data_IF_220835672712
#
_entry.id   IF_220835672712
#
_cell.length_a   1.000
_cell.length_b   1.000
_cell.length_c   1.000
_cell.angle_alpha   90.00
_cell.angle_beta   90.00
_cell.angle_gamma   90.00
#
_symmetry.space_group_name_H-M   'P 1'
#
loop_
_entity.id
_entity.type
_entity.pdbx_description
1 polymer ?
#
# COMPACT_ATOMS: atom_id res chain seq x y z
N UNK A 1 -19.54 -5.05 -1.50
CA UNK A 1 -19.01 -5.79 -0.47
C UNK A 1 -18.06 -4.56 0.42
N UNK A 2 -17.63 -4.94 1.43
CA UNK A 2 -17.45 -3.27 2.61
C UNK A 2 -15.52 -3.68 2.62
N UNK A 3 -15.05 -2.56 2.39
CA UNK A 3 -13.79 -2.27 2.12
C UNK A 3 -13.27 -1.55 2.92
N UNK A 4 -12.40 -1.71 3.83
CA UNK A 4 -11.31 -0.63 4.66
C UNK A 4 -10.24 -0.87 4.05
N UNK A 5 -9.84 1.04 3.59
CA UNK A 5 -8.55 1.56 3.60
C UNK A 5 -7.76 2.55 5.01
N UNK A 6 -6.79 2.02 5.51
CA UNK A 6 -6.34 1.91 6.80
C UNK A 6 -4.82 2.52 6.78
N UNK A 7 -4.68 3.77 6.77
CA UNK A 7 -3.28 4.43 7.18
C UNK A 7 -2.63 3.90 8.59
N UNK A 8 -1.25 3.52 7.80
CA UNK A 8 -0.33 2.72 9.00
C UNK A 8 -0.10 4.18 9.85
N UNK A 9 -0.28 5.07 10.08
CA UNK A 9 -0.18 5.87 11.25
C UNK A 9 -1.63 7.05 11.53
N UNK A 10 -1.21 8.43 11.75
CA UNK A 10 -2.00 9.29 11.86
C UNK A 10 -2.38 10.05 10.60
N UNK A 11 -3.65 10.73 10.58
CA UNK A 11 -3.97 11.30 9.57
C UNK A 11 -5.02 12.06 10.18
N UNK A 12 -4.98 13.52 9.79
CA UNK A 12 -6.27 14.67 9.88
C UNK A 12 -7.18 14.20 8.93
N UNK A 13 -8.63 14.94 10.04
CA UNK A 13 -9.96 14.12 8.83
C UNK A 13 -10.10 14.37 8.01
N UNK A 14 -9.58 15.52 7.56
CA UNK A 14 -9.81 16.20 6.53
C UNK A 14 -9.62 15.59 5.47
N UNK A 15 -7.86 15.40 5.54
CA UNK A 15 -7.47 14.81 4.59
C UNK A 15 -7.52 12.75 4.52
N UNK A 16 -8.32 12.72 5.46
CA UNK A 16 -9.16 11.23 5.61
C UNK A 16 -10.42 11.25 4.63
N UNK A 17 -10.93 12.48 5.06
CA UNK A 17 -12.64 12.61 3.81
C UNK A 17 -12.31 12.91 2.57
N UNK A 18 -11.43 13.19 2.17
CA UNK A 18 -10.49 14.18 0.88
C UNK A 18 -10.46 12.20 0.20
N UNK A 19 -9.73 11.51 1.02
CA UNK A 19 -9.10 10.02 0.50
C UNK A 19 -10.38 9.16 0.02
N UNK A 20 -11.53 9.24 0.78
CA UNK A 20 -12.78 8.45 1.26
C UNK A 20 -13.11 8.93 0.27
N UNK A 21 -13.73 10.11 -0.37
CA UNK A 21 -14.27 10.67 -1.56
C UNK A 21 -13.94 9.87 -2.85
N UNK A 22 -12.51 10.06 -3.23
CA UNK A 22 -11.90 9.43 -4.28
C UNK A 22 -11.73 7.81 -4.31
N UNK A 23 -11.69 8.07 -2.91
CA UNK A 23 -12.05 5.78 -3.37
C UNK A 23 -13.00 5.51 -3.54
N UNK A 24 -14.17 6.35 -3.06
CA UNK A 24 -15.35 6.25 -3.31
C UNK A 24 -16.11 6.36 -4.96
N UNK A 25 -15.15 7.08 -5.60
CA UNK A 25 -15.38 7.37 -6.95
C UNK A 25 -15.00 6.60 -7.93
N UNK A 26 -13.68 5.30 -7.34
CA UNK A 26 -12.72 4.32 -7.92
C UNK A 26 -13.10 3.17 -7.76
N UNK A 27 -14.44 3.52 -6.87
CA UNK A 27 -14.87 2.21 -6.18
C UNK A 27 -15.97 1.72 -7.46
N UNK A 28 -15.95 -0.18 -7.78
CA UNK A 28 -17.81 -0.68 -8.33
C UNK A 28 -18.67 0.02 -7.11
N UNK A 29 -19.88 -0.02 -8.48
CA UNK A 29 -21.10 0.04 -8.01
C UNK A 29 -21.84 -0.44 -6.06
N UNK A 30 -21.01 -1.24 -6.02
CA UNK A 30 -21.30 -2.37 -5.15
C UNK A 30 -20.59 -2.48 -3.97
N UNK A 31 -19.63 -1.42 -3.69
CA UNK A 31 -17.93 -1.31 -2.87
C UNK A 31 -18.32 -0.56 -2.06
N UNK A 32 -18.77 -0.42 -0.91
CA UNK A 32 -18.84 0.23 -0.11
C UNK A 32 -17.20 0.68 0.80
N UNK A 33 -16.82 1.92 1.06
CA UNK A 33 -15.24 1.79 1.13
C UNK A 33 -15.10 2.84 2.03
N UNK A 34 -14.54 3.03 3.58
CA UNK A 34 -14.21 3.68 4.12
C UNK A 34 -12.76 3.62 4.92
N UNK A 35 -12.29 4.84 4.81
CA UNK A 35 -10.88 5.10 5.44
C UNK A 35 -11.20 5.40 7.35
N UNK A 36 -9.59 4.67 7.73
CA UNK A 36 -9.46 4.62 8.62
C UNK A 36 -8.19 4.89 9.14
N UNK A 37 -7.69 5.10 9.92
CA UNK A 37 -6.35 5.84 10.86
C UNK A 37 -6.07 4.85 11.65
N UNK A 38 -4.70 4.42 12.19
CA UNK A 38 -4.58 3.93 13.55
C UNK A 38 -4.13 4.85 15.41
N UNK A 39 -5.38 5.57 15.14
CA UNK A 39 -4.75 6.89 16.07
C UNK A 39 -3.62 7.13 16.62
N UNK A 40 -2.62 6.70 16.40
CA UNK A 40 -1.29 6.96 16.86
C UNK A 40 -0.27 5.90 16.15
N UNK A 41 0.76 6.55 16.00
CA UNK A 41 1.90 6.08 15.23
C UNK A 41 2.57 7.11 14.40
N UNK A 42 3.36 6.82 13.53
CA UNK A 42 4.11 8.10 12.66
C UNK A 42 2.93 8.51 11.64
N UNK A 43 3.01 9.95 11.50
CA UNK A 43 2.59 10.84 10.36
C UNK A 43 2.77 10.33 8.95
N UNK A 44 4.07 10.03 8.76
CA UNK A 44 4.32 9.37 7.42
C UNK A 44 5.31 8.45 7.69
N UNK A 45 5.78 7.40 6.39
CA UNK A 45 6.28 6.56 6.82
C UNK A 45 7.58 6.49 5.62
N UNK A 46 9.13 6.92 5.96
CA UNK A 46 10.41 7.31 4.99
C UNK A 46 11.56 6.70 5.49
N UNK A 47 11.11 5.36 6.37
CA UNK A 47 12.30 5.12 6.92
C UNK A 47 11.82 3.93 7.31
N UNK A 48 12.26 2.57 7.65
CA UNK A 48 12.03 1.30 8.10
C UNK A 48 12.00 1.66 9.77
N UNK A 49 12.27 2.45 10.34
CA UNK A 49 12.26 2.61 11.69
C UNK A 49 10.76 3.61 12.12
N UNK A 50 10.18 3.56 11.11
CA UNK A 50 8.90 4.24 11.23
C UNK A 50 8.38 3.31 10.45
N UNK A 51 8.62 1.91 9.46
CA UNK A 51 7.71 1.56 9.05
C UNK A 51 7.90 0.42 10.23
N UNK A 52 8.66 0.02 11.11
CA UNK A 52 8.66 -0.86 12.17
C UNK A 52 7.70 -0.36 13.10
N UNK A 53 7.37 1.06 13.39
CA UNK A 53 6.86 1.30 14.27
C UNK A 53 5.07 1.72 14.24
N UNK A 54 5.03 1.35 12.80
CA UNK A 54 3.73 1.92 12.24
C UNK A 54 2.92 0.28 11.91
N UNK A 55 3.60 -1.01 11.97
CA UNK A 55 3.35 -2.82 11.84
C UNK A 55 2.33 -2.92 13.11
N UNK A 56 2.84 -2.69 14.20
CA UNK A 56 1.96 -3.42 15.51
C UNK A 56 0.34 -2.79 15.58
N UNK A 57 0.64 -1.15 15.60
CA UNK A 57 -0.52 -0.82 15.51
C UNK A 57 -1.85 -0.69 14.52
N UNK A 58 -0.85 -0.98 13.25
CA UNK A 58 -1.92 -1.31 11.69
C UNK A 58 -2.27 -2.54 12.34
N UNK A 59 -1.66 -3.46 12.86
CA UNK A 59 -2.24 -4.98 12.34
C UNK A 59 -3.17 -5.15 13.91
N UNK A 60 -2.99 -4.17 14.93
CA UNK A 60 -4.19 -4.51 15.70
C UNK A 60 -6.09 -3.94 14.99
N UNK A 61 -5.47 -2.73 14.27
CA UNK A 61 -6.67 -1.99 13.59
C UNK A 61 -7.13 -3.09 12.24
N UNK A 62 -6.06 -3.62 11.51
CA UNK A 62 -6.62 -4.84 10.75
C UNK A 62 -7.45 -6.07 11.28
N UNK A 63 -6.92 -6.37 12.75
CA UNK A 63 -7.63 -7.68 13.47
C UNK A 63 -9.25 -6.88 14.00
N UNK A 64 -9.55 -5.89 14.14
CA UNK A 64 -10.52 -4.58 14.79
C UNK A 64 -11.80 -5.00 13.77
N UNK A 65 -11.34 -4.89 12.14
CA UNK A 65 -11.85 -4.12 11.18
C UNK A 65 -12.63 -5.54 10.61
N UNK A 66 -11.27 -6.78 10.70
CA UNK A 66 -11.93 -8.12 10.53
C UNK A 66 -13.39 -8.43 11.19
N UNK A 67 -13.55 -8.38 12.42
CA UNK A 67 -14.21 -8.33 13.54
C UNK A 67 -15.80 -7.65 13.40
N UNK A 68 -15.36 -6.61 12.95
CA UNK A 68 -16.40 -5.60 12.51
C UNK A 68 -17.15 -5.87 11.06
N UNK A 69 -16.67 -7.15 10.13
CA UNK A 69 -17.73 -7.64 9.00
C UNK A 69 -16.99 -7.06 7.66
N UNK A 70 -15.77 -6.78 7.74
CA UNK A 70 -14.83 -5.88 6.54
C UNK A 70 -14.37 -7.09 5.60
N UNK A 71 -14.93 -6.83 4.28
CA UNK A 71 -14.19 -8.39 3.34
C UNK A 71 -13.16 -7.91 3.07
N UNK A 72 -12.52 -6.59 2.94
CA UNK A 72 -10.87 -6.48 2.71
C UNK A 72 -10.97 -5.21 3.10
N UNK A 73 -9.08 -5.57 3.30
CA UNK A 73 -8.71 -4.04 4.38
C UNK A 73 -7.56 -3.71 3.03
N UNK A 74 -7.19 -2.37 2.44
CA UNK A 74 -6.23 -1.75 1.84
C UNK A 74 -5.12 -1.42 2.70
N UNK A 75 -4.55 -1.75 2.81
CA UNK A 75 -2.78 -1.29 3.68
C UNK A 75 -2.02 -0.01 3.30
N UNK A 76 -2.11 1.03 3.91
CA UNK A 76 -2.41 2.37 2.96
C UNK A 76 -0.91 3.18 2.98
N UNK A 77 0.27 2.43 2.57
CA UNK A 77 1.47 2.30 2.59
C UNK A 77 1.82 1.63 1.09
N UNK A 78 2.67 2.12 0.31
CA UNK A 78 3.09 1.52 -1.09
C UNK A 78 4.26 0.74 -0.72
N UNK A 79 4.79 1.26 0.35
CA UNK A 79 6.26 -0.20 1.04
C UNK A 79 5.44 -1.18 1.57
N UNK A 80 4.34 -1.80 1.96
CA UNK A 80 2.77 -2.87 2.31
C UNK A 80 3.97 -3.39 3.40
N UNK A 81 3.99 -2.28 4.84
CA UNK A 81 4.82 -2.68 5.78
C UNK A 81 4.10 -3.95 6.39
N UNK A 82 4.76 -4.95 6.89
CA UNK A 82 4.45 -6.18 8.00
C UNK A 82 2.92 -6.34 7.31
N UNK A 83 2.93 -6.45 5.72
CA UNK A 83 1.28 -7.01 5.05
C UNK A 83 1.49 -8.89 5.46
N UNK A 84 2.35 -9.51 5.35
CA UNK A 84 2.64 -10.88 5.86
C UNK A 84 2.16 -11.18 7.48
N UNK A 85 2.57 -10.44 8.08
CA UNK A 85 1.86 -10.45 9.51
C UNK A 85 0.51 -10.08 9.70
N UNK A 86 0.23 -9.01 9.00
CA UNK A 86 -1.41 -8.75 8.68
C UNK A 86 -2.34 -9.94 8.56
N UNK A 87 -1.63 -10.72 7.05
CA UNK A 87 -2.68 -11.79 6.49
C UNK A 87 -2.80 -12.97 7.66
N UNK A 88 -1.33 -12.98 8.28
CA UNK A 88 -1.23 -14.31 9.47
C UNK A 88 -2.06 -13.79 10.69
N UNK A 89 -2.73 -12.84 11.03
CA UNK A 89 -4.11 -12.70 11.56
C UNK A 89 -5.11 -12.30 11.49
N UNK A 90 -5.70 -11.95 10.13
CA UNK A 90 -6.40 -12.51 9.45
C UNK A 90 -7.20 -13.03 8.70
N UNK A 91 -8.60 -13.63 8.97
CA UNK A 91 -8.19 -15.24 8.42
C UNK A 91 -9.76 -14.86 7.42
N UNK A 92 -10.63 -14.21 7.71
CA UNK A 92 -11.64 -14.13 6.77
C UNK A 92 -11.97 -12.78 5.96
N UNK A 93 -11.08 -11.67 6.53
CA UNK A 93 -10.73 -10.43 5.79
C UNK A 93 -9.73 -10.82 4.72
N UNK A 94 -9.81 -10.20 3.38
CA UNK A 94 -8.34 -10.12 2.82
C UNK A 94 -7.73 -9.01 2.89
N UNK A 95 -6.63 -9.09 2.75
CA UNK A 95 -5.57 -7.92 3.00
C UNK A 95 -4.83 -7.41 2.23
N UNK A 96 -4.98 -6.26 1.31
CA UNK A 96 -4.23 -6.09 -0.15
C UNK A 96 -3.00 -5.07 0.51
N UNK A 97 -1.59 -5.10 -0.05
CA UNK A 97 -0.80 -4.40 -0.45
C UNK A 97 -0.60 -3.88 -1.61
N UNK A 98 -0.84 -2.62 -1.56
CA UNK A 98 -1.20 -1.81 -2.77
C UNK A 98 -0.01 -1.67 -3.61
N UNK A 99 1.35 -1.65 -2.99
CA UNK A 99 2.53 -2.07 -3.39
C UNK A 99 3.10 -3.06 -4.36
N UNK A 100 2.68 -4.08 -3.92
CA UNK A 100 2.84 -5.38 -4.15
C UNK A 100 1.74 -5.64 -5.39
N UNK A 101 0.40 -5.65 -5.46
CA UNK A 101 -0.55 -5.34 -6.04
C UNK A 101 0.14 -4.66 -7.61
N UNK A 102 0.49 -3.32 -7.34
CA UNK A 102 1.02 -2.60 -8.39
C UNK A 102 2.08 -2.68 -9.16
N UNK A 103 2.89 -3.06 -8.58
CA UNK A 103 4.10 -4.63 -9.22
C UNK A 103 3.82 -5.68 -10.41
N UNK A 104 3.01 -6.32 -9.17
CA UNK A 104 2.20 -7.25 -10.75
C UNK A 104 1.61 -6.88 -11.26
N UNK A 105 1.23 -5.84 -11.08
CA UNK A 105 0.16 -5.38 -12.46
C UNK A 105 1.24 -4.65 -13.11
N UNK A 106 1.64 -3.94 -12.86
CA UNK A 106 2.72 -3.24 -13.89
C UNK A 106 3.47 -4.43 -15.01
N UNK A 107 4.10 -5.80 -14.54
CA UNK A 107 4.12 -6.60 -15.41
C UNK A 107 3.37 -7.72 -16.04
N UNK A 108 2.21 -7.35 -15.97
CA UNK A 108 0.86 -7.55 -16.80
C UNK A 108 1.08 -6.73 -17.76
N UNK A 109 1.23 -5.59 -17.78
CA UNK A 109 1.25 -4.46 -19.14
C UNK A 109 2.51 -4.01 -20.18
N UNK A 110 3.54 -4.46 -19.06
CA UNK A 110 4.62 -4.23 -19.53
C UNK A 110 5.83 -5.56 -19.80
N UNK A 111 7.10 -4.67 -20.07
CA UNK A 111 8.58 -6.11 -20.20
C UNK A 111 9.15 -5.21 -18.81
N UNK A 112 9.54 -4.19 -18.43
CA UNK A 112 10.06 -3.31 -17.25
C UNK A 112 9.21 -2.36 -16.96
N UNK A 113 8.97 -2.11 -15.54
CA UNK A 113 8.67 -0.82 -15.02
C UNK A 113 9.82 -0.21 -13.57
N UNK A 114 9.46 0.96 -13.81
CA UNK A 114 10.38 1.42 -12.89
C UNK A 114 9.33 2.57 -11.30
N UNK A 115 9.75 2.66 -10.56
CA UNK A 115 9.09 2.82 -9.21
C UNK A 115 9.66 3.90 -9.14
N UNK A 116 8.89 4.92 -8.45
CA UNK A 116 8.67 6.69 -8.89
C UNK A 116 8.52 6.75 -6.98
N UNK A 117 9.70 6.76 -6.32
CA UNK A 117 9.86 6.86 -4.47
C UNK A 117 9.59 7.90 -4.47
N UNK A 118 9.46 8.48 -2.87
CA UNK A 118 9.36 9.91 -2.50
C UNK A 118 11.25 10.21 -2.01
N UNK A 119 12.09 9.71 -1.07
CA UNK A 119 12.92 9.69 -0.90
C UNK A 119 13.82 8.97 -1.42
N UNK A 120 15.61 9.10 -0.97
CA UNK A 120 16.34 8.20 -1.67
C UNK A 120 16.23 7.25 -0.07
N UNK A 121 15.95 7.33 0.92
CA UNK A 121 15.79 6.42 2.06
C UNK A 121 14.55 5.32 2.08
N UNK A 122 13.69 4.80 0.92
CA UNK A 122 13.18 4.50 0.58
C UNK A 122 12.98 3.63 -0.41
N UNK A 123 13.95 3.99 -1.33
CA UNK A 123 14.68 3.56 -2.23
C UNK A 123 14.94 1.79 -2.35
N UNK A 124 15.83 1.19 -0.73
CA UNK A 124 16.46 -0.09 -0.78
C UNK A 124 15.02 -0.78 -0.57
N UNK A 125 13.69 -0.39 0.22
CA UNK A 125 12.77 -0.96 0.57
C UNK A 125 11.60 -1.17 -0.50
N UNK A 126 11.72 -0.07 -2.15
CA UNK A 126 11.33 -0.55 -3.19
C UNK A 126 11.39 -1.84 -3.73
N UNK A 127 13.22 -1.99 -3.79
CA UNK A 127 13.83 -3.08 -4.52
C UNK A 127 13.45 -4.09 -3.64
N UNK A 128 13.74 -4.24 -2.04
CA UNK A 128 12.90 -5.61 -1.26
C UNK A 128 11.46 -6.07 -1.78
N UNK A 129 10.68 -5.43 -1.75
CA UNK A 129 8.92 -5.72 -2.00
C UNK A 129 9.64 -5.95 -3.34
N UNK A 130 10.02 -5.27 -4.37
CA UNK A 130 10.07 -6.19 -6.09
C UNK A 130 10.49 -7.75 -6.01
N UNK A 131 11.30 -7.97 -5.08
CA UNK A 131 12.03 -9.20 -4.26
C UNK A 131 10.44 -10.04 -3.88
N UNK A 132 9.95 -9.59 -2.79
CA UNK A 132 8.94 -10.09 -2.26
C UNK A 132 7.75 -10.49 -3.12
N UNK A 133 7.48 -9.32 -4.36
CA UNK A 133 6.34 -9.53 -5.29
C UNK A 133 6.64 -10.79 -6.31
N UNK A 134 7.72 -11.14 -6.03
CA UNK A 134 8.48 -11.82 -7.28
C UNK A 134 8.58 -11.40 -8.62
N UNK A 135 8.76 -10.07 -8.57
CA UNK A 135 9.13 -9.50 -9.88
C UNK A 135 10.11 -8.75 -9.77
N UNK A 136 11.32 -8.75 -9.02
CA UNK A 136 12.43 -7.81 -8.85
C UNK A 136 13.35 -8.11 -10.73
N UNK A 137 13.37 -9.09 -11.10
CA UNK A 137 13.80 -9.31 -12.90
C UNK A 137 13.43 -8.10 -13.45
N UNK A 138 11.94 -7.93 -13.06
CA UNK A 138 11.42 -6.89 -14.33
C UNK A 138 11.49 -4.99 -13.93
N UNK A 139 11.79 -5.14 -12.71
CA UNK A 139 12.52 -4.00 -11.74
C UNK A 139 13.33 -2.90 -13.03
N UNK A 140 12.98 -2.05 -12.97
CA UNK A 140 14.56 -1.38 -14.40
C UNK A 140 15.03 -0.26 -13.07
N UNK A 141 14.30 -0.07 -12.47
CA UNK A 141 14.99 1.32 -11.30
C UNK A 141 14.38 1.39 -10.34
N UNK A 142 14.16 2.41 -9.52
CA UNK A 142 13.38 3.15 -8.40
C UNK A 142 13.94 4.25 -8.42
N UNK A 143 13.45 5.56 -8.40
CA UNK A 143 13.66 6.58 -9.03
C UNK A 143 12.94 7.39 -7.64
N UNK A 144 14.11 8.61 -6.12
CA UNK A 144 13.55 9.01 -5.94
C UNK A 144 13.36 10.69 -6.05
N UNK A 145 12.06 11.02 -5.68
CA UNK A 145 12.19 12.21 -5.67
C UNK A 145 12.44 13.58 -5.07
N UNK A 146 13.05 12.83 -3.73
CA UNK A 146 13.63 14.13 -2.75
C UNK A 146 12.46 15.34 -2.32
N UNK A 147 11.37 14.36 -2.28
CA UNK A 147 10.20 15.68 -1.60
C UNK A 147 9.34 14.62 -0.31
N UNK A 148 9.55 15.15 1.13
CA UNK A 148 8.79 14.24 1.76
C UNK A 148 7.28 14.25 1.32
N UNK A 149 7.01 13.17 2.04
CA UNK A 149 5.47 12.39 2.10
C UNK A 149 4.51 13.53 2.30
N UNK A 150 4.30 14.27 3.40
CA UNK A 150 3.90 15.48 4.12
C UNK A 150 3.63 16.80 3.19
N UNK A 151 4.72 16.75 2.33
CA UNK A 151 5.18 18.17 0.87
C UNK A 151 5.02 17.66 -0.46
N UNK A 152 4.08 16.73 -0.45
CA UNK A 152 4.22 16.40 -1.76
C UNK A 152 2.41 17.28 -2.08
N UNK A 153 1.63 17.26 -1.48
CA UNK A 153 0.20 18.23 -1.54
C UNK A 153 0.36 19.86 -1.63
N UNK A 154 1.45 20.07 -0.87
CA UNK A 154 1.63 21.84 -0.21
C UNK A 154 2.20 21.86 -1.23
N UNK A 155 3.33 21.67 -2.19
CA UNK A 155 3.55 22.21 -3.40
C UNK A 155 2.98 21.09 -4.92
N UNK A 156 1.81 20.97 -5.04
CA UNK A 156 1.65 19.92 -6.27
C UNK A 156 2.39 19.68 -7.75
N UNK A 157 2.63 21.39 -8.29
CA UNK A 157 3.18 21.25 -9.12
C UNK A 157 4.83 21.32 -9.09
N UNK A 158 4.69 21.36 -8.44
CA UNK A 158 6.84 20.91 -7.79
C UNK A 158 6.82 19.24 -8.00
N UNK A 159 5.49 19.08 -7.22
CA UNK A 159 5.59 17.49 -7.32
C UNK A 159 5.45 16.63 -8.55
N UNK A 160 4.33 17.28 -8.93
CA UNK A 160 3.80 16.56 -10.96
C UNK A 160 5.99 16.99 -11.61
N UNK A 161 6.16 18.22 -11.86
CA UNK A 161 7.72 18.26 -12.38
C UNK A 161 7.91 17.59 -11.98
N UNK A 162 8.78 17.15 -10.93
CA UNK A 162 9.87 15.91 -10.11
C UNK A 162 9.29 14.45 -10.61
N UNK A 163 8.21 14.47 -10.38
CA UNK A 163 7.38 13.19 -11.25
C UNK A 163 7.68 12.62 -12.52
N UNK A 164 7.50 13.56 -13.60
CA UNK A 164 8.06 14.10 -14.90
C UNK A 164 9.40 13.82 -15.31
N UNK A 165 10.32 14.40 -14.16
CA UNK A 165 11.61 14.52 -14.57
C UNK A 165 12.37 13.28 -14.38
N UNK A 166 12.31 12.89 -13.41
CA UNK A 166 12.14 11.16 -12.61
C UNK A 166 11.57 9.87 -13.30
N UNK A 167 10.49 10.16 -14.19
CA UNK A 167 9.88 9.23 -15.03
C UNK A 167 10.50 8.77 -16.34
N UNK A 168 10.50 10.36 -16.92
CA UNK A 168 11.52 10.57 -18.40
C UNK A 168 12.52 9.85 -18.29
N UNK A 169 13.26 9.94 -17.32
CA UNK A 169 15.10 9.89 -16.80
C UNK A 169 14.44 7.71 -16.88
N UNK A 170 13.99 7.23 -15.79
CA UNK A 170 13.62 6.15 -16.26
C UNK A 170 13.05 5.51 -16.95
N UNK A 171 12.13 6.29 -18.32
CA UNK A 171 12.29 5.53 -19.47
C UNK A 171 13.20 5.87 -20.41
N UNK A 172 14.21 6.58 -20.73
CA UNK A 172 14.88 6.94 -21.35
C UNK A 172 16.54 6.45 -20.90
N UNK A 173 16.78 6.37 -19.64
CA UNK A 173 18.14 5.90 -19.10
C UNK A 173 17.77 4.54 -18.72
N UNK A 174 16.82 4.44 -18.29
CA UNK A 174 16.86 2.34 -17.67
C UNK A 174 15.73 1.46 -18.37
N UNK A 175 15.08 2.09 -19.44
CA UNK A 175 14.46 1.78 -20.39
C UNK A 175 13.15 0.85 -19.78
N UNK A 176 12.38 1.67 -18.63
CA UNK A 176 11.32 1.56 -18.58
C UNK A 176 10.04 1.76 -19.68
N UNK A 177 8.93 0.71 -19.51
CA UNK A 177 8.04 0.79 -20.39
C UNK A 177 6.58 0.82 -19.42
N UNK A 178 6.96 1.21 -18.48
CA UNK A 178 5.58 1.22 -17.40
C UNK A 178 6.50 2.36 -15.95
N UNK A 179 5.41 3.39 -15.31
CA UNK A 179 5.93 3.84 -14.02
C UNK A 179 4.90 2.98 -13.17
N UNK A 180 5.36 2.86 -11.58
CA UNK A 180 4.26 2.63 -10.69
C UNK A 180 4.88 3.94 -9.69
N UNK A 181 3.93 4.14 -9.22
CA UNK A 181 3.89 5.53 -7.83
C UNK A 181 3.87 4.66 -6.78
N UNK A 182 5.61 5.03 -6.22
CA UNK A 182 6.00 4.26 -4.61
C UNK A 182 5.48 4.81 -3.37
N UNK A 183 4.18 5.27 -3.82
CA UNK A 183 3.71 5.96 -2.15
C UNK A 183 2.17 6.38 -2.65
N UNK A 184 1.36 6.08 -1.78
CA UNK A 184 -0.07 6.30 -1.81
C UNK A 184 -0.53 7.68 -1.62
N UNK A 185 0.45 8.93 -1.22
CA UNK A 185 -0.03 10.07 -1.32
C UNK A 185 0.58 10.44 -2.98
N UNK A 186 1.10 9.98 -3.70
CA UNK A 186 1.44 10.40 -4.91
C UNK A 186 0.17 10.00 -5.44
N UNK A 187 -0.18 8.89 -5.25
CA UNK A 187 -1.85 7.89 -5.85
C UNK A 187 -3.05 9.40 -5.66
N UNK A 188 -2.78 9.88 -4.45
CA UNK A 188 -4.32 10.49 -3.67
C UNK A 188 -4.27 11.79 -5.04
N UNK A 189 -2.68 12.39 -5.07
CA UNK A 189 -2.77 13.72 -6.06
C UNK A 189 -3.70 13.31 -6.87
N UNK A 190 -3.66 12.58 -7.80
CA UNK A 190 -4.67 11.93 -8.57
C UNK A 190 -4.26 12.42 -9.98
N UNK A 191 -3.01 12.34 -10.50
CA UNK A 191 -2.55 13.00 -11.71
C UNK A 191 -1.66 11.89 -12.41
N UNK A 192 -2.29 10.53 -11.85
CA UNK A 192 -1.74 9.68 -12.77
C UNK A 192 -1.91 9.82 -14.74
N UNK A 193 -3.51 10.07 -14.95
CA UNK A 193 -3.60 10.40 -16.27
C UNK A 193 -2.77 11.45 -17.07
N UNK A 194 -2.23 12.44 -16.02
CA UNK A 194 -1.68 13.60 -16.36
C UNK A 194 -0.48 13.08 -16.52
N UNK A 195 0.43 12.31 -15.87
CA UNK A 195 1.89 11.63 -16.09
C UNK A 195 1.41 10.77 -17.40
N UNK A 196 0.72 9.84 -17.31
CA UNK A 196 0.54 9.25 -18.73
C UNK A 196 0.44 9.87 -20.36
N UNK A 197 -0.35 10.83 -20.25
CA UNK A 197 -0.55 11.84 -21.20
C UNK A 197 1.16 12.57 -22.01
N UNK A 198 1.71 13.08 -20.88
CA UNK A 198 2.93 13.67 -20.94
C UNK A 198 4.06 12.42 -21.00
N UNK A 199 4.31 11.52 -20.26
CA UNK A 199 5.30 10.51 -20.65
C UNK A 199 5.25 9.31 -21.61
N UNK A 200 3.84 8.89 -22.20
CA UNK A 200 3.88 8.33 -23.31
C UNK A 200 3.39 6.82 -22.69
N UNK A 201 3.63 6.52 -21.08
CA UNK A 201 3.93 5.23 -20.72
C UNK A 201 2.22 5.07 -19.85
N UNK A 202 2.06 3.71 -19.32
CA UNK A 202 1.49 3.42 -18.66
C UNK A 202 1.90 3.76 -17.25
N UNK A 203 0.89 4.47 -16.21
CA UNK A 203 1.73 4.76 -15.21
C UNK A 203 0.63 4.67 -14.18
N UNK A 204 1.11 3.44 -13.10
CA UNK A 204 0.02 2.70 -11.86
C UNK A 204 -0.01 3.63 -10.54
N UNK A 205 -1.10 3.30 -10.33
CA UNK A 205 -1.54 4.92 -9.28
C UNK A 205 -1.83 3.55 -7.92
N UNK A 206 -1.29 3.41 -6.94
CA UNK A 206 -1.22 2.12 -6.10
C UNK A 206 -2.99 2.53 -5.08
N UNK A 207 -3.38 3.36 -5.06
CA UNK A 207 -4.45 3.43 -4.47
C UNK A 207 -5.53 3.11 -5.43
N UNK A 208 -5.36 2.97 -6.68
CA UNK A 208 -6.48 2.65 -7.66
C UNK A 208 -6.64 1.20 -7.77
N UNK A 209 -5.19 0.69 -8.32
CA UNK A 209 -5.29 -1.22 -7.87
C UNK A 209 -5.11 -1.16 -7.16
N UNK A 210 -4.87 -0.93 -5.84
CA UNK A 210 -5.21 -1.95 -4.15
C UNK A 210 -6.30 -1.66 -4.11
N UNK A 211 -7.60 -0.90 -4.43
CA UNK A 211 -8.72 -0.86 -4.54
C UNK A 211 -9.56 -2.07 -5.50
N UNK A 212 -8.55 -2.27 -6.81
CA UNK A 212 -8.62 -3.10 -7.43
C UNK A 212 -8.97 -4.08 -7.26
N UNK A 213 -7.89 -4.55 -6.75
CA UNK A 213 -7.24 -5.65 -5.95
C UNK A 213 -8.23 -6.56 -5.20
N UNK A 214 -8.48 -5.67 -4.16
CA UNK A 214 -9.36 -6.27 -3.72
C UNK A 214 -10.52 -6.76 -4.04
N UNK A 215 -11.54 -5.81 -4.91
CA UNK A 215 -12.50 -5.47 -5.54
C UNK A 215 -12.63 -6.90 -6.24
N UNK A 216 -11.80 -7.38 -7.01
CA UNK A 216 -11.79 -8.68 -8.25
C UNK A 216 -11.13 -9.44 -7.28
N UNK A 217 -10.38 -9.75 -6.10
CA UNK A 217 -10.30 -10.83 -5.18
C UNK A 217 -11.44 -11.45 -4.66
N UNK A 218 -11.87 -10.62 -3.70
CA UNK A 218 -13.23 -10.59 -3.22
C UNK A 218 -14.78 -11.23 -4.16
N UNK A 219 -14.67 -10.35 -4.94
CA UNK A 219 -15.62 -10.82 -6.31
C UNK A 219 -15.21 -12.06 -6.79
N UNK A 220 -14.36 -13.09 -7.13
CA UNK A 220 -13.37 -14.30 -7.19
C UNK A 220 -14.31 -15.08 -6.07
N UNK A 221 -14.55 -14.62 -4.67
CA UNK A 221 -14.53 -15.51 -3.35
C UNK A 221 -12.98 -16.47 -3.05
N UNK A 222 -12.18 -15.32 -3.42
CA UNK A 222 -10.82 -15.46 -2.88
C UNK A 222 -10.10 -14.81 -1.89
N UNK A 223 -9.71 -15.49 -0.09
CA UNK A 223 -9.17 -15.24 0.59
C UNK A 223 -7.58 -15.75 0.35
N UNK A 224 -6.34 -14.98 1.21
CA UNK A 224 -5.39 -16.00 1.57
C UNK A 224 -5.29 -16.75 2.15
N UNK A 225 -4.15 -17.88 1.71
CA UNK A 225 -3.95 -19.02 1.48
C UNK A 225 -3.28 -19.24 3.12
N UNK A 226 -4.15 -19.67 4.47
CA UNK A 226 -3.79 -20.19 5.69
C UNK A 226 -2.39 -21.31 5.51
N UNK A 227 -2.58 -21.40 4.52
CA UNK A 227 -0.59 -22.97 4.37
C UNK A 227 0.29 -21.42 4.49
N UNK A 228 -0.14 -20.49 3.46
CA UNK A 228 0.97 -19.65 3.23
C UNK A 228 1.29 -18.91 4.32
N UNK A 229 -0.28 -18.17 5.05
CA UNK A 229 0.11 -17.14 6.06
C UNK A 229 -0.87 -17.86 7.38
N UNK A 230 0.09 -18.54 8.07
CA UNK A 230 -0.95 -19.73 8.77
C UNK A 230 -0.87 -18.63 10.36
N UNK A 231 -1.63 -18.82 10.95
CA UNK A 231 -2.21 -17.98 11.91
C UNK A 231 -1.27 -18.23 13.54
N UNK A 232 -0.65 -17.32 14.32
CA UNK A 232 0.54 -17.06 15.13
C UNK A 232 0.16 -18.64 16.19
N UNK A 233 1.38 -19.36 16.06
CA UNK A 233 0.64 -20.74 16.98
C UNK A 233 0.21 -20.71 18.42
N UNK A 234 0.77 -19.30 18.78
CA UNK A 234 0.08 -19.01 20.49
C UNK A 234 -1.50 -18.59 20.41
N UNK A 235 -1.87 -18.07 19.04
CA UNK A 235 -3.42 -18.03 18.85
C UNK A 235 -3.93 -18.90 18.24
N UNK A 236 -3.26 -19.97 17.40
CA UNK A 236 -4.17 -21.19 17.13
C UNK A 236 -4.11 -22.44 17.80
N UNK A 237 -3.31 -22.18 18.99
CA UNK A 237 -3.48 -23.18 20.28
C UNK A 237 -4.32 -23.01 20.97
N UNK A 238 -4.93 -21.47 21.36
CA UNK A 238 -5.76 -21.16 22.56
C UNK A 238 -4.78 -20.70 23.39
N UNK A 239 -3.24 -20.57 23.29
CA UNK A 239 -2.80 -20.00 24.75
C UNK A 239 -2.80 -18.66 24.87
N UNK A 240 -3.32 -17.28 23.65
CA UNK A 240 -3.66 -16.62 23.96
C UNK A 240 -4.74 -16.64 23.32
N UNK A 241 -5.78 -15.50 23.98
CA UNK A 241 -6.97 -15.24 23.05
C UNK A 241 -7.11 -14.39 22.38
N UNK A 242 -6.14 -13.40 22.64
CA UNK A 242 -6.15 -12.27 21.31
C UNK A 242 -4.85 -11.58 20.33
N UNK A 243 -4.63 -11.32 19.87
CA UNK A 243 -3.10 -10.34 19.51
C UNK A 243 -2.82 -9.44 20.62
N UNK A 244 -3.00 -8.50 21.29
CA UNK A 244 -2.61 -7.69 22.57
C UNK A 244 -2.02 -8.51 23.14
N UNK A 245 -2.47 -10.08 23.45
CA UNK A 245 -1.73 -10.99 24.16
C UNK A 245 -0.23 -11.38 23.93
N UNK A 246 -0.04 -11.10 22.97
CA UNK A 246 1.32 -11.55 22.20
C UNK A 246 2.22 -10.80 22.27
N UNK A 247 2.10 -9.64 22.70
CA UNK A 247 2.63 -8.63 23.87
C UNK A 247 3.23 -8.76 24.99
N UNK A 248 2.47 -9.33 25.75
CA UNK A 248 2.21 -9.47 27.16
C UNK A 248 3.26 -10.73 27.83
N UNK A 249 4.17 -10.10 28.40
CA UNK A 249 5.00 -11.05 29.42
C UNK A 249 4.19 -12.22 29.61
N UNK A 250 4.13 -13.60 29.83
CA UNK A 250 3.72 -14.17 30.72
C UNK A 250 4.15 -14.23 31.71
N UNK A 251 3.90 -13.48 32.97
CA UNK A 251 4.04 -13.56 34.18
C UNK A 251 4.32 -15.04 34.53
N UNK A 252 4.76 -15.50 34.87
CA UNK A 252 5.04 -17.02 35.18
C UNK A 252 4.83 -17.11 36.67
#
# INVERSE_FOLDING_TARGET
MKIAYVVPGIMDNQEMQRRETLLKKWAAINTEVKVFDTTEGPASIESSYEEYLSIPITATKMYELESKGYDAAILGCAGDPGLDAMREITSKMLVVGPGQSSMQMAVMLGNRFSVLTVTDSTVANSYELAHKAGVANRLASVKPLNIPVLELASDKEKSVKKMIEAGREAIEKDRADILVLGCMSMGFLNIDKQLQKELKVPVINPSIIGLKAAEALIGAGLLHSKKAYMVPPKLANGNVDSIEKLYERLND
#
